data_IF_258973106849
#
_entry.id   IF_258973106849
#
_cell.length_a   1.000
_cell.length_b   1.000
_cell.length_c   1.000
_cell.angle_alpha   90.00
_cell.angle_beta   90.00
_cell.angle_gamma   90.00
#
_symmetry.space_group_name_H-M   'P 1'
#
loop_
_entity.id
_entity.type
_entity.pdbx_description
1 polymer ?
#
# COMPACT_ATOMS: atom_id res chain seq x y z
N UNK A 1 14.23 -38.93 -69.43
CA UNK A 1 15.33 -38.92 -68.91
C UNK A 1 14.64 -38.51 -67.11
N UNK A 2 14.93 -39.48 -66.49
CA UNK A 2 14.53 -39.84 -65.24
C UNK A 2 15.27 -38.94 -64.35
N UNK A 3 14.49 -37.93 -63.21
CA UNK A 3 15.44 -37.25 -62.28
C UNK A 3 15.33 -38.14 -61.26
N UNK A 4 16.69 -37.96 -60.49
CA UNK A 4 17.21 -39.00 -59.46
C UNK A 4 16.26 -38.84 -58.23
N UNK A 5 15.65 -39.61 -57.63
CA UNK A 5 15.34 -39.84 -56.24
C UNK A 5 16.35 -39.76 -55.21
N UNK A 6 16.33 -38.46 -54.15
CA UNK A 6 17.06 -38.50 -53.58
C UNK A 6 17.39 -39.33 -52.92
N UNK A 7 18.54 -39.88 -52.29
CA UNK A 7 19.28 -41.26 -51.17
C UNK A 7 18.72 -40.58 -49.69
N UNK A 8 17.81 -41.53 -49.17
CA UNK A 8 17.42 -41.46 -48.06
C UNK A 8 18.17 -41.33 -46.70
N UNK A 9 20.09 -41.19 -47.28
CA UNK A 9 20.87 -40.66 -46.18
C UNK A 9 20.37 -39.13 -46.41
N UNK A 10 20.78 -38.37 -46.91
CA UNK A 10 20.20 -36.86 -47.52
C UNK A 10 18.56 -36.09 -46.68
N UNK A 11 18.37 -37.45 -46.14
CA UNK A 11 17.05 -36.72 -45.26
C UNK A 11 17.59 -36.77 -43.81
N UNK A 12 18.24 -38.21 -43.33
CA UNK A 12 18.74 -38.17 -41.93
C UNK A 12 19.75 -37.27 -41.52
N UNK A 13 21.15 -36.67 -42.66
CA UNK A 13 21.28 -35.39 -42.14
C UNK A 13 21.10 -34.12 -41.93
N UNK A 14 20.09 -34.21 -43.01
CA UNK A 14 19.08 -32.67 -42.64
C UNK A 14 18.21 -32.50 -41.38
N UNK A 15 17.53 -33.91 -40.84
CA UNK A 15 17.16 -34.11 -39.71
C UNK A 15 18.14 -33.82 -38.42
N UNK A 16 19.10 -34.65 -38.56
CA UNK A 16 20.92 -34.14 -37.85
C UNK A 16 21.30 -33.03 -37.69
N UNK A 17 21.14 -32.21 -38.70
CA UNK A 17 21.23 -30.51 -38.49
C UNK A 17 20.34 -29.83 -37.83
N UNK A 18 18.98 -29.88 -37.93
CA UNK A 18 18.14 -29.70 -37.42
C UNK A 18 18.44 -30.08 -35.80
N UNK A 19 18.07 -31.09 -34.96
CA UNK A 19 18.60 -31.73 -33.95
C UNK A 19 19.69 -30.59 -33.26
N UNK A 20 21.21 -30.28 -34.06
CA UNK A 20 22.01 -29.55 -33.60
C UNK A 20 21.86 -27.65 -33.54
N UNK A 21 21.00 -27.48 -34.60
CA UNK A 21 20.35 -26.16 -34.39
C UNK A 21 19.05 -26.02 -33.07
N UNK A 22 18.53 -27.03 -32.87
CA UNK A 22 17.69 -26.86 -32.06
C UNK A 22 18.42 -27.26 -30.67
N UNK A 23 19.93 -27.35 -30.37
CA UNK A 23 20.49 -26.30 -29.03
C UNK A 23 19.92 -25.38 -28.92
N UNK A 24 19.01 -24.70 -28.65
CA UNK A 24 18.04 -24.46 -27.45
C UNK A 24 19.19 -23.22 -26.42
N UNK A 25 19.72 -21.99 -26.92
CA UNK A 25 20.49 -21.66 -25.80
C UNK A 25 19.32 -21.13 -24.73
N UNK A 26 19.24 -22.41 -23.54
CA UNK A 26 18.49 -22.14 -22.57
C UNK A 26 19.63 -21.03 -21.81
N UNK A 27 19.35 -20.12 -21.76
CA UNK A 27 19.76 -18.73 -20.98
C UNK A 27 19.77 -19.61 -19.71
N UNK A 28 21.27 -19.86 -19.41
CA UNK A 28 21.38 -20.12 -17.91
C UNK A 28 21.04 -19.07 -16.81
N UNK A 29 20.18 -18.99 -16.51
CA UNK A 29 19.17 -18.48 -15.28
C UNK A 29 20.25 -18.87 -14.07
N UNK A 30 21.39 -17.68 -13.87
CA UNK A 30 22.08 -17.58 -13.24
C UNK A 30 21.50 -17.70 -11.52
N UNK A 31 21.40 -19.08 -11.40
CA UNK A 31 20.77 -19.35 -9.71
C UNK A 31 21.20 -18.78 -8.69
N UNK A 32 22.24 -18.36 -8.52
CA UNK A 32 23.13 -17.57 -7.29
C UNK A 32 22.74 -16.85 -6.23
N UNK A 33 21.32 -16.23 -7.06
CA UNK A 33 20.39 -15.84 -5.75
C UNK A 33 18.91 -16.27 -5.61
N UNK A 34 18.58 -16.53 -5.24
CA UNK A 34 16.78 -16.54 -4.68
C UNK A 34 16.24 -15.39 -5.20
N UNK A 35 14.58 -15.60 -5.80
CA UNK A 35 14.16 -14.72 -6.27
C UNK A 35 13.69 -13.44 -5.10
N UNK A 36 14.03 -13.59 -4.41
CA UNK A 36 13.53 -12.22 -3.14
C UNK A 36 15.39 -12.05 -2.21
N UNK A 37 15.33 -10.79 -2.60
CA UNK A 37 17.05 -10.37 -1.83
C UNK A 37 17.22 -10.60 -0.55
N UNK A 38 16.18 -10.24 0.21
CA UNK A 38 16.44 -10.68 1.83
C UNK A 38 16.06 -12.04 2.39
N UNK A 39 15.80 -12.96 1.31
CA UNK A 39 15.29 -14.46 1.76
C UNK A 39 14.38 -14.50 2.39
N UNK A 40 13.34 -13.74 2.51
CA UNK A 40 11.89 -14.06 2.79
C UNK A 40 10.99 -14.78 2.33
N UNK A 41 11.17 -14.74 1.07
CA UNK A 41 10.35 -16.00 0.26
C UNK A 41 9.25 -15.15 -0.17
N UNK A 42 9.06 -13.84 -0.41
CA UNK A 42 8.00 -13.35 -0.37
C UNK A 42 8.86 -12.57 -1.91
N UNK A 43 7.64 -11.96 -2.45
CA UNK A 43 8.07 -11.11 -3.83
C UNK A 43 9.23 -9.90 -3.28
N UNK A 44 10.29 -9.06 -4.31
CA UNK A 44 10.70 -7.71 -4.12
C UNK A 44 10.12 -6.69 -3.47
N UNK A 45 10.14 -5.74 -2.55
CA UNK A 45 9.15 -4.77 -2.15
C UNK A 45 8.04 -5.18 -1.52
N UNK A 46 7.78 -6.82 -1.26
CA UNK A 46 6.63 -6.53 -0.51
C UNK A 46 6.90 -5.86 1.13
N UNK A 47 5.50 -5.32 1.15
CA UNK A 47 5.35 -4.66 2.73
C UNK A 47 3.71 -4.17 2.75
N UNK A 48 3.18 -4.30 4.09
CA UNK A 48 1.83 -3.87 4.41
C UNK A 48 2.01 -2.19 4.39
N UNK A 49 1.12 -2.54 3.35
CA UNK A 49 0.70 -0.60 3.29
C UNK A 49 -0.60 -0.42 4.50
N UNK A 50 -1.84 -0.97 4.52
CA UNK A 50 -2.62 -0.99 5.55
C UNK A 50 -3.13 -2.04 6.05
N UNK A 51 -3.64 -2.36 7.11
CA UNK A 51 -4.54 -3.50 7.67
C UNK A 51 -4.90 -4.78 7.02
N UNK A 52 -4.12 -5.49 6.53
CA UNK A 52 -4.51 -6.56 5.51
C UNK A 52 -4.48 -6.00 3.49
N UNK A 53 -3.57 -5.05 3.41
CA UNK A 53 -3.39 -4.59 2.30
C UNK A 53 -1.98 -4.42 2.58
N UNK A 54 -1.56 -5.35 1.31
CA UNK A 54 0.04 -5.44 0.74
C UNK A 54 0.19 -5.00 -0.78
N UNK A 55 1.72 -4.54 -0.45
CA UNK A 55 1.86 -3.89 -2.29
C UNK A 55 3.26 -4.66 -2.35
N UNK A 56 3.71 -5.31 -3.49
CA UNK A 56 5.17 -5.78 -3.98
C UNK A 56 4.95 -5.61 -5.53
N UNK A 57 6.49 -6.31 -5.73
CA UNK A 57 6.97 -6.68 -7.13
C UNK A 57 6.20 -7.81 -8.08
N UNK A 58 6.20 -8.41 -8.78
CA UNK A 58 5.81 -9.48 -9.47
C UNK A 58 5.90 -10.61 -8.95
N UNK A 59 4.77 -11.19 -8.71
CA UNK A 59 4.98 -12.53 -8.10
C UNK A 59 5.28 -13.83 -8.84
N UNK A 60 6.49 -14.40 -8.47
CA UNK A 60 6.93 -15.83 -9.45
C UNK A 60 6.52 -16.93 -8.69
N UNK A 61 6.87 -18.00 -9.32
CA UNK A 61 6.01 -19.23 -9.13
C UNK A 61 7.12 -19.70 -7.16
N UNK A 62 8.45 -19.27 -7.40
CA UNK A 62 9.15 -19.71 -6.12
C UNK A 62 8.46 -18.41 -4.87
N UNK A 63 7.61 -17.39 -5.20
CA UNK A 63 6.96 -16.67 -3.92
C UNK A 63 5.57 -17.51 -3.68
N UNK A 64 4.83 -18.39 -4.13
CA UNK A 64 3.56 -18.88 -4.11
C UNK A 64 3.34 -19.65 -2.89
N UNK A 65 4.47 -20.34 -2.50
CA UNK A 65 4.17 -21.15 -1.56
C UNK A 65 3.67 -19.84 -0.11
N UNK A 66 4.70 -19.16 0.08
CA UNK A 66 4.94 -18.01 0.81
C UNK A 66 3.45 -17.40 0.86
N UNK A 67 3.18 -16.89 -0.02
CA UNK A 67 1.63 -16.49 -0.49
C UNK A 67 0.46 -16.78 -0.53
N UNK A 68 0.99 -18.54 -0.39
CA UNK A 68 -0.46 -18.82 0.16
C UNK A 68 -0.93 -18.63 1.45
N UNK A 69 0.42 -18.58 2.55
CA UNK A 69 0.52 -18.96 3.90
C UNK A 69 -0.79 -17.02 4.03
N UNK A 70 -0.54 -15.72 3.37
CA UNK A 70 -1.23 -15.16 3.64
C UNK A 70 -2.89 -14.84 3.58
N UNK A 71 -3.36 -16.07 2.72
CA UNK A 71 -4.80 -16.43 2.52
C UNK A 71 -5.22 -15.16 1.77
N UNK A 72 -4.57 -14.26 0.66
CA UNK A 72 -4.75 -13.37 -0.20
C UNK A 72 -6.27 -13.47 -0.74
N UNK A 73 -7.59 -13.08 -0.81
CA UNK A 73 -8.36 -12.50 -0.80
C UNK A 73 -8.66 -12.51 -2.29
N UNK A 74 -8.17 -11.29 -2.72
CA UNK A 74 -7.89 -10.61 -3.52
C UNK A 74 -6.38 -10.16 -4.54
N UNK A 75 -5.93 -10.14 -5.64
CA UNK A 75 -4.84 -9.17 -6.50
C UNK A 75 -4.92 -8.54 -7.05
N UNK A 76 -4.53 -7.04 -7.42
CA UNK A 76 -4.05 -6.11 -8.05
C UNK A 76 -3.53 -6.29 -9.27
N UNK A 77 -3.28 -6.51 -10.61
CA UNK A 77 -1.97 -6.36 -11.25
C UNK A 77 -1.97 -5.22 -12.18
N UNK A 78 -0.98 -4.21 -11.89
CA UNK A 78 -0.93 -2.90 -13.15
C UNK A 78 -0.73 -3.11 -13.89
N UNK A 79 -0.18 -4.24 -14.39
CA UNK A 79 0.44 -4.11 -15.58
C UNK A 79 -0.27 -4.96 -16.94
N UNK A 80 -0.10 -4.81 -18.40
CA UNK A 80 -1.23 -5.40 -19.32
C UNK A 80 -0.50 -6.48 -20.13
N UNK A 81 0.78 -6.48 -19.28
CA UNK A 81 1.10 -8.14 -20.39
C UNK A 81 0.45 -8.93 -19.47
N UNK A 82 0.18 -10.60 -20.16
CA UNK A 82 -0.57 -11.66 -20.31
C UNK A 82 0.50 -12.16 -18.66
N UNK A 83 -1.04 -12.79 -18.18
CA UNK A 83 -0.76 -13.53 -16.57
C UNK A 83 -0.03 -15.12 -17.12
N UNK A 84 1.05 -15.42 -16.73
CA UNK A 84 1.75 -16.73 -16.92
C UNK A 84 1.05 -17.82 -16.22
N UNK A 85 1.09 -19.18 -17.08
CA UNK A 85 0.22 -19.93 -17.21
C UNK A 85 0.25 -20.38 -14.94
N UNK A 86 1.21 -20.67 -14.73
CA UNK A 86 1.73 -20.63 -13.08
C UNK A 86 0.63 -19.63 -12.76
N UNK A 87 0.73 -18.55 -12.69
CA UNK A 87 0.40 -17.73 -11.95
C UNK A 87 -1.47 -17.77 -12.05
N UNK A 88 -1.94 -17.75 -13.20
CA UNK A 88 -3.26 -17.95 -13.36
C UNK A 88 -3.57 -19.26 -12.79
N UNK A 89 -2.94 -20.50 -12.70
CA UNK A 89 -3.32 -21.29 -11.42
C UNK A 89 -3.06 -21.47 -10.51
N UNK A 90 -2.12 -20.61 -9.63
CA UNK A 90 -2.69 -20.19 -7.93
C UNK A 90 -3.59 -19.82 -8.17
N UNK A 91 -4.36 -17.80 -8.81
CA UNK A 91 -4.69 -17.72 -8.64
C UNK A 91 -6.04 -18.23 -8.94
N UNK A 92 -6.61 -19.59 -9.45
CA UNK A 92 -7.40 -20.00 -9.08
C UNK A 92 -7.70 -21.04 -8.72
N UNK A 93 -6.92 -21.47 -8.05
CA UNK A 93 -6.25 -22.65 -7.41
C UNK A 93 -6.92 -22.18 -5.82
N UNK A 94 -6.23 -21.06 -5.39
CA UNK A 94 -6.41 -20.01 -3.85
C UNK A 94 -7.87 -19.50 -4.20
N UNK A 95 -8.92 -19.28 -5.25
CA UNK A 95 -9.93 -18.67 -5.15
C UNK A 95 -9.81 -17.24 -5.32
N UNK A 96 -8.61 -16.64 -5.63
CA UNK A 96 -8.38 -15.11 -5.77
C UNK A 96 -9.76 -14.34 -6.61
N UNK A 97 -9.82 -13.75 -6.38
CA UNK A 97 -10.35 -12.31 -7.49
C UNK A 97 -9.16 -11.99 -7.43
N UNK A 98 -9.22 -11.48 -9.38
CA UNK A 98 -7.98 -11.02 -9.88
C UNK A 98 -8.77 -9.90 -10.46
N UNK A 99 -7.93 -8.44 -10.21
CA UNK A 99 -8.01 -7.77 -11.08
C UNK A 99 -7.07 -7.33 -12.07
N UNK A 100 -7.06 -6.89 -13.17
CA UNK A 100 -5.78 -6.77 -13.97
C UNK A 100 -6.11 -5.32 -14.42
N UNK A 101 -5.90 -4.34 -13.83
CA UNK A 101 -6.34 -2.81 -14.26
C UNK A 101 -5.08 -2.08 -14.75
N UNK A 102 -4.58 -1.99 -16.18
CA UNK A 102 -3.41 -1.44 -16.80
C UNK A 102 -3.09 0.10 -16.43
N UNK A 103 -1.78 0.22 -15.48
CA UNK A 103 -1.16 1.42 -15.30
C UNK A 103 -0.20 2.05 -16.58
N UNK A 104 -0.26 2.92 -17.32
CA UNK A 104 0.34 3.45 -18.19
C UNK A 104 1.77 3.96 -17.10
N UNK A 105 2.98 3.92 -17.75
CA UNK A 105 4.31 4.21 -16.77
C UNK A 105 4.36 5.48 -17.68
N UNK A 106 4.65 6.49 -16.30
CA UNK A 106 4.73 7.65 -16.15
C UNK A 106 6.30 8.05 -16.91
N UNK A 107 6.73 7.80 -18.44
CA UNK A 107 8.15 8.15 -19.38
C UNK A 107 7.71 9.07 -20.50
N UNK A 108 6.57 9.78 -20.07
CA UNK A 108 6.20 10.87 -21.33
C UNK A 108 5.22 11.60 -20.30
N UNK A 109 5.15 13.14 -20.22
CA UNK A 109 4.69 14.13 -19.54
C UNK A 109 3.46 14.26 -20.19
N UNK A 110 3.34 14.13 -21.24
CA UNK A 110 1.82 13.96 -22.37
C UNK A 110 1.05 12.33 -22.21
N UNK A 111 1.73 11.45 -21.56
CA UNK A 111 1.29 10.47 -21.57
C UNK A 111 0.59 9.79 -19.88
N UNK A 112 -0.29 9.79 -19.38
CA UNK A 112 -0.70 9.30 -17.82
C UNK A 112 -1.94 8.95 -17.83
N UNK A 113 -2.00 8.24 -16.76
CA UNK A 113 -3.61 6.94 -16.71
C UNK A 113 -4.19 8.20 -15.89
N UNK A 114 -5.53 7.89 -16.77
CA UNK A 114 -6.79 8.68 -16.50
C UNK A 114 -7.18 8.71 -15.03
N UNK A 115 -7.66 9.40 -14.51
CA UNK A 115 -7.94 9.80 -12.88
C UNK A 115 -8.95 8.64 -12.55
N UNK A 116 -9.87 8.10 -13.59
CA UNK A 116 -10.96 7.59 -13.66
C UNK A 116 -10.59 5.76 -13.46
N UNK A 117 -9.46 5.81 -13.51
CA UNK A 117 -8.56 4.45 -14.07
C UNK A 117 -7.98 3.98 -12.37
N UNK A 118 -7.52 5.48 -12.12
CA UNK A 118 -6.52 5.80 -10.88
C UNK A 118 -7.77 5.01 -9.89
N UNK A 119 -8.67 6.07 -9.83
CA UNK A 119 -10.15 6.13 -9.21
C UNK A 119 -10.52 4.53 -8.98
N UNK A 120 -10.56 3.43 -9.71
CA UNK A 120 -11.21 2.10 -10.10
C UNK A 120 -9.84 1.18 -9.31
N UNK A 121 -8.69 1.86 -9.08
CA UNK A 121 -7.57 1.08 -8.65
C UNK A 121 -7.74 1.15 -6.86
N UNK A 122 -7.98 2.63 -6.97
CA UNK A 122 -7.92 2.83 -4.99
C UNK A 122 -9.15 2.65 -4.11
N UNK A 123 -10.65 2.41 -5.12
CA UNK A 123 -11.78 1.89 -4.77
C UNK A 123 -11.67 0.58 -4.44
N UNK A 124 -10.52 -0.33 -4.91
CA UNK A 124 -10.99 -1.73 -4.78
C UNK A 124 -9.96 -1.91 -3.48
N UNK A 125 -8.75 -1.19 -3.67
CA UNK A 125 -7.83 -0.70 -2.24
C UNK A 125 -8.75 -0.42 -0.85
N UNK A 126 -9.82 0.37 -1.10
CA UNK A 126 -10.49 1.12 -0.02
C UNK A 126 -11.95 0.51 0.64
N UNK A 127 -11.95 -0.84 -0.35
CA UNK A 127 -12.96 -1.94 -0.21
C UNK A 127 -12.42 -2.79 0.40
N UNK A 128 -12.75 -2.91 1.73
CA UNK A 128 -12.42 -4.16 2.92
C UNK A 128 -12.66 -5.44 2.60
N UNK A 129 -14.15 -5.21 1.44
CA UNK A 129 -14.57 -6.86 1.16
C UNK A 129 -13.59 -7.72 0.35
N UNK A 130 -12.42 -6.92 0.06
CA UNK A 130 -11.15 -7.30 -1.15
C UNK A 130 -9.79 -7.90 -0.25
N UNK A 131 -9.91 -7.95 1.18
CA UNK A 131 -8.88 -8.70 2.56
C UNK A 131 -8.85 -9.45 2.18
N UNK A 132 -7.61 -10.23 2.82
CA UNK A 132 -6.21 -9.48 2.68
C UNK A 132 -5.96 -9.13 1.04
N UNK A 133 -5.28 -8.28 0.81
CA UNK A 133 -5.02 -7.88 -0.60
C UNK A 133 -4.19 -7.72 -1.30
N UNK A 134 -3.20 -7.89 -2.76
CA UNK A 134 -1.93 -7.72 -3.06
C UNK A 134 -2.01 -7.04 -4.12
N UNK A 135 -1.44 -5.65 -4.30
CA UNK A 135 -1.20 -4.81 -5.30
C UNK A 135 -0.01 -4.71 -6.21
N UNK A 136 0.08 -4.91 -7.14
CA UNK A 136 1.86 -5.28 -7.63
C UNK A 136 1.76 -4.86 -8.98
N UNK A 137 3.01 -4.60 -9.15
CA UNK A 137 3.09 -4.21 -10.72
C UNK A 137 4.51 -5.15 -11.31
N UNK A 138 5.64 -4.63 -12.26
CA UNK A 138 6.45 -5.54 -12.68
C UNK A 138 7.71 -5.80 -11.60
N UNK A 139 7.83 -4.53 -10.72
CA UNK A 139 9.06 -4.63 -10.03
C UNK A 139 8.40 -3.88 -8.65
N UNK A 140 7.16 -3.24 -8.23
CA UNK A 140 6.31 -2.88 -7.50
C UNK A 140 7.20 -1.56 -6.90
N UNK A 141 7.21 -0.89 -8.18
CA UNK A 141 8.12 0.66 -8.06
C UNK A 141 7.81 1.48 -8.58
N UNK A 142 7.34 1.87 -9.96
CA UNK A 142 6.83 3.04 -10.35
C UNK A 142 5.17 3.26 -10.30
N UNK A 143 4.55 2.14 -10.92
CA UNK A 143 3.28 1.90 -10.75
C UNK A 143 2.41 1.64 -9.28
N UNK A 144 3.10 0.74 -8.70
CA UNK A 144 2.65 0.34 -7.72
C UNK A 144 2.62 1.76 -6.57
N UNK A 145 4.13 2.15 -6.60
CA UNK A 145 4.27 3.39 -5.53
C UNK A 145 3.19 4.76 -6.35
N UNK A 146 3.13 4.95 -7.27
CA UNK A 146 2.22 5.59 -7.28
C UNK A 146 0.86 5.52 -7.27
N UNK A 147 0.58 4.32 -7.02
CA UNK A 147 -1.24 3.84 -6.60
C UNK A 147 -1.35 4.07 -5.35
N UNK A 148 -0.14 3.36 -4.47
CA UNK A 148 0.02 3.62 -3.08
C UNK A 148 -0.01 4.79 -2.50
N UNK A 149 1.05 5.52 -3.65
CA UNK A 149 1.09 7.25 -2.94
C UNK A 149 -0.24 7.84 -3.20
N UNK A 150 -1.39 7.82 -4.00
CA UNK A 150 -2.33 8.29 -4.99
C UNK A 150 -3.24 7.94 -3.82
N UNK A 151 -2.92 6.57 -3.00
CA UNK A 151 -4.29 5.78 -1.73
C UNK A 151 -3.77 7.12 -0.43
N UNK A 152 -2.34 6.75 -0.56
CA UNK A 152 -2.02 8.13 1.10
C UNK A 152 -2.63 9.37 1.00
N UNK A 153 -2.47 9.79 -0.28
CA UNK A 153 -3.24 11.61 -0.56
C UNK A 153 -4.81 11.14 -0.16
N UNK A 154 -5.26 9.87 -0.50
CA UNK A 154 -6.84 9.87 -0.79
C UNK A 154 -7.25 9.88 0.88
N UNK A 155 -5.95 9.16 1.73
CA UNK A 155 -6.29 8.79 3.37
C UNK A 155 -5.99 10.01 4.21
N UNK A 156 -5.32 10.59 3.70
CA UNK A 156 -5.26 11.93 4.68
C UNK A 156 -3.42 12.38 4.76
N UNK A 157 -2.96 11.68 4.10
CA UNK A 157 -1.14 11.95 4.30
C UNK A 157 -0.92 13.11 3.47
N UNK A 158 0.09 13.81 3.70
CA UNK A 158 0.29 15.04 2.90
C UNK A 158 1.32 14.98 2.07
N UNK A 159 1.42 15.78 0.80
CA UNK A 159 2.43 15.58 -0.27
C UNK A 159 3.82 14.62 0.21
N UNK A 160 4.58 15.27 1.25
CA UNK A 160 5.73 14.94 1.02
C UNK A 160 5.50 14.17 2.01
N UNK A 161 5.28 13.65 2.84
CA UNK A 161 5.11 11.70 3.05
C UNK A 161 4.72 11.14 1.91
N UNK A 162 3.69 10.98 1.60
CA UNK A 162 3.36 10.37 0.11
C UNK A 162 5.09 9.82 -0.93
N UNK A 163 5.23 11.24 -0.94
CA UNK A 163 6.53 11.49 -1.98
C UNK A 163 8.01 10.60 -1.06
N UNK A 164 8.17 11.07 0.28
CA UNK A 164 9.07 10.22 0.85
C UNK A 164 9.01 8.62 0.87
N UNK A 165 7.47 8.11 1.42
CA UNK A 165 7.41 6.65 0.95
C UNK A 165 7.39 5.73 -0.62
N UNK A 166 6.96 6.77 -1.33
CA UNK A 166 7.03 6.66 -2.96
C UNK A 166 9.16 6.31 -3.10
N UNK A 167 9.77 7.36 -3.00
CA UNK A 167 10.88 7.19 -3.09
C UNK A 167 11.78 6.14 -2.07
N UNK A 168 11.10 6.06 -1.31
CA UNK A 168 11.90 4.57 -0.19
C UNK A 168 11.44 3.24 -0.95
N UNK A 169 10.36 3.20 -1.62
CA UNK A 169 10.39 1.73 -2.64
C UNK A 169 10.57 2.15 -3.94
N UNK A 170 11.09 3.21 -4.47
CA UNK A 170 11.35 3.11 -5.98
C UNK A 170 13.02 3.65 -6.15
N UNK A 171 13.66 3.61 -4.96
CA UNK A 171 15.11 4.22 -5.23
C UNK A 171 16.02 2.90 -5.67
N UNK A 172 16.83 2.65 -6.37
CA UNK A 172 17.61 3.89 -7.07
C UNK A 172 17.13 4.27 -8.36
N UNK A 173 15.58 3.64 -8.64
CA UNK A 173 15.41 4.38 -10.06
C UNK A 173 13.85 4.90 -9.63
N UNK A 174 13.83 6.11 -8.48
CA UNK A 174 12.65 6.63 -8.65
C UNK A 174 12.74 7.63 -10.16
N UNK A 175 11.78 8.28 -10.64
CA UNK A 175 11.33 9.21 -11.52
C UNK A 175 10.62 10.43 -11.02
N UNK A 176 10.89 11.45 -11.62
CA UNK A 176 10.41 12.67 -11.29
C UNK A 176 9.34 12.89 -11.95
N UNK A 177 9.14 12.31 -13.14
CA UNK A 177 7.35 12.36 -13.42
C UNK A 177 6.32 11.40 -13.17
N UNK A 178 6.37 10.11 -12.20
CA UNK A 178 5.52 9.58 -10.78
C UNK A 178 5.72 10.51 -9.68
N UNK A 179 6.97 11.22 -9.09
CA UNK A 179 6.18 12.29 -8.56
C UNK A 179 5.21 13.81 -8.91
N UNK A 180 5.67 14.13 -9.85
CA UNK A 180 4.22 15.04 -10.99
C UNK A 180 2.97 14.25 -10.67
N UNK A 181 2.71 13.28 -11.11
CA UNK A 181 1.48 12.21 -11.09
C UNK A 181 0.96 12.28 -10.06
N UNK A 182 1.81 11.87 -8.99
CA UNK A 182 1.08 12.11 -7.20
C UNK A 182 0.64 13.66 -7.23
N UNK A 183 1.98 14.56 -7.43
CA UNK A 183 0.92 15.85 -7.23
C UNK A 183 0.56 16.00 -7.71
N UNK A 184 0.32 15.80 -8.95
CA UNK A 184 -1.47 16.92 -9.71
C UNK A 184 -2.74 15.72 -9.30
N UNK A 185 -2.22 14.55 -8.82
CA UNK A 185 -3.70 13.90 -8.93
C UNK A 185 -4.68 14.35 -7.70
N UNK A 186 -6.30 14.84 -8.34
CA UNK A 186 -7.45 14.55 -7.15
C UNK A 186 -7.50 13.75 -6.10
N UNK A 187 -7.18 13.80 -4.86
CA UNK A 187 -7.88 12.90 -4.20
C UNK A 187 -9.32 13.46 -3.62
N UNK A 188 -9.56 14.48 -3.81
CA UNK A 188 -11.19 15.04 -3.52
C UNK A 188 -11.95 13.99 -3.51
N UNK A 189 -12.36 13.06 -4.91
CA UNK A 189 -13.44 12.46 -5.41
C UNK A 189 -13.72 11.26 -4.05
N UNK A 190 -12.08 10.29 -3.84
CA UNK A 190 -12.22 9.15 -2.83
C UNK A 190 -12.58 9.69 -1.28
N UNK A 191 -12.03 11.01 -1.28
CA UNK A 191 -12.10 10.92 0.23
C UNK A 191 -12.82 10.97 1.20
N UNK A 192 -14.25 11.46 0.75
CA UNK A 192 -15.43 10.78 1.72
C UNK A 192 -15.59 9.05 1.82
N UNK A 193 -14.96 8.31 0.61
CA UNK A 193 -15.57 6.99 0.83
C UNK A 193 -14.09 6.71 2.12
N UNK A 194 -12.87 7.62 1.93
CA UNK A 194 -11.86 6.64 2.98
C UNK A 194 -12.21 6.80 3.86
N UNK A 195 -12.90 8.33 4.22
CA UNK A 195 -13.52 8.67 5.85
C UNK A 195 -14.59 8.00 6.24
N UNK A 196 -15.27 7.54 5.46
CA UNK A 196 -16.30 6.21 5.60
C UNK A 196 -16.00 4.75 6.17
N UNK A 197 -14.64 4.30 5.74
CA UNK A 197 -14.05 3.37 5.68
C UNK A 197 -12.94 3.07 6.53
N UNK A 198 -12.60 4.39 7.83
CA UNK A 198 -12.35 4.72 9.10
C UNK A 198 -10.54 5.10 8.73
N UNK A 199 -10.44 5.73 7.53
CA UNK A 199 -9.30 6.64 7.41
C UNK A 199 -9.50 7.96 7.58
N UNK A 200 -8.77 8.54 8.82
CA UNK A 200 -8.72 9.43 9.13
C UNK A 200 -7.36 10.31 9.64
N UNK A 201 -7.15 11.45 8.56
CA UNK A 201 -5.84 12.59 8.90
C UNK A 201 -4.53 11.05 8.36
N UNK A 202 -4.76 10.71 7.51
CA UNK A 202 -3.23 9.47 7.38
C UNK A 202 -3.48 8.56 8.17
N UNK A 203 -4.59 7.98 9.24
CA UNK A 203 -4.48 7.13 9.93
C UNK A 203 -6.00 6.31 9.79
N UNK A 204 -5.72 5.08 9.21
CA UNK A 204 -6.77 3.88 9.84
C UNK A 204 -7.06 3.66 11.13
N UNK A 205 -8.39 4.09 11.55
CA UNK A 205 -9.70 3.82 12.49
C UNK A 205 -10.25 2.65 12.23
N UNK A 206 -10.20 1.58 12.50
CA UNK A 206 -11.70 0.91 12.61
C UNK A 206 -12.75 1.80 12.91
N UNK A 207 -13.96 1.50 11.94
CA UNK A 207 -15.15 2.49 12.10
C UNK A 207 -16.05 1.61 13.36
N UNK A 208 -15.99 2.58 14.14
CA UNK A 208 -16.94 2.15 15.43
C UNK A 208 -18.42 1.73 14.90
N UNK A 209 -18.15 0.15 14.88
CA UNK A 209 -19.66 -0.92 14.94
C UNK A 209 -20.63 0.20 15.92
N UNK A 210 -21.35 0.79 15.39
CA UNK A 210 -22.25 1.93 15.90
C UNK A 210 -22.83 0.70 16.82
N UNK A 211 -22.86 1.04 18.30
CA UNK A 211 -23.59 0.31 19.10
C UNK A 211 -24.67 1.20 19.04
N UNK A 212 -25.72 0.13 18.66
CA UNK A 212 -27.26 0.43 19.14
C UNK A 212 -27.90 0.89 20.37
N UNK A 213 -26.92 1.39 21.35
CA UNK A 213 -27.16 2.66 22.40
C UNK A 213 -26.94 3.71 21.63
N UNK A 214 -28.68 4.16 21.68
CA UNK A 214 -28.73 5.72 21.41
C UNK A 214 -28.48 6.39 22.55
N UNK A 215 -27.48 7.47 22.47
CA UNK A 215 -26.80 8.04 23.92
C UNK A 215 -28.44 8.76 23.24
N UNK A 216 -29.44 9.07 24.19
CA UNK A 216 -30.61 10.47 24.78
C UNK A 216 -29.86 11.38 24.81
N UNK A 217 -28.64 12.48 24.25
CA UNK A 217 -28.34 13.88 24.46
C UNK A 217 -30.14 14.40 24.88
N UNK A 218 -30.23 14.21 26.13
CA UNK A 218 -31.49 15.76 27.03
C UNK A 218 -30.35 16.59 26.32
N UNK A 219 -31.21 18.06 25.54
CA UNK A 219 -30.73 19.35 25.75
C UNK A 219 -31.46 19.49 26.86
N UNK A 220 -30.90 19.47 28.09
CA UNK A 220 -31.24 20.86 28.96
C UNK A 220 -30.56 22.08 28.37
N UNK A 221 -31.51 23.11 27.88
CA UNK A 221 -31.33 24.24 27.71
C UNK A 221 -31.72 24.75 29.03
N UNK A 222 -30.68 25.26 29.81
CA UNK A 222 -31.05 26.43 30.80
C UNK A 222 -30.51 27.84 30.47
N UNK A 223 -31.47 28.52 30.24
CA UNK A 223 -31.55 29.72 30.04
C UNK A 223 -30.85 30.71 31.30
N UNK A 224 -29.22 30.78 30.83
CA UNK A 224 -29.18 31.85 31.53
C UNK A 224 -29.33 32.93 31.33
N UNK A 225 -30.55 33.44 32.19
CA UNK A 225 -30.59 35.02 32.76
C UNK A 225 -29.55 35.41 33.41
N UNK A 226 -28.85 36.49 33.38
CA UNK A 226 -28.43 37.31 34.06
C UNK A 226 -28.66 38.12 35.01
N UNK A 227 -28.46 37.52 36.44
CA UNK A 227 -28.95 38.06 37.53
C UNK A 227 -27.10 38.13 38.31
N UNK A 228 -27.12 39.51 38.35
CA UNK A 228 -25.97 39.95 39.90
C UNK A 228 -26.21 39.74 41.08
N UNK A 229 -25.44 38.28 41.98
CA UNK A 229 -25.68 39.09 43.50
C UNK A 229 -25.01 38.11 43.72
N UNK A 230 -24.26 38.54 45.18
CA UNK A 230 -22.57 38.02 45.37
C UNK A 230 -23.31 36.38 46.45
N UNK A 231 -22.85 35.46 46.67
CA UNK A 231 -22.53 34.32 47.18
C UNK A 231 -21.85 33.54 46.79
N UNK A 232 -20.88 32.98 47.86
CA UNK A 232 -19.56 32.19 47.69
C UNK A 232 -19.91 30.82 47.45
N UNK A 233 -18.94 29.89 46.20
CA UNK A 233 -18.52 28.87 46.16
C UNK A 233 -17.55 28.12 47.03
N UNK A 234 -18.06 26.72 47.48
CA UNK A 234 -16.40 26.41 48.48
C UNK A 234 -15.52 25.92 47.12
N UNK A 235 -14.62 25.44 47.84
CA UNK A 235 -12.99 25.41 46.95
C UNK A 235 -13.24 24.31 46.68
N UNK A 236 -12.69 23.96 45.06
CA UNK A 236 -12.45 22.70 44.79
C UNK A 236 -11.15 22.37 44.85
N UNK A 237 -10.83 20.79 45.10
CA UNK A 237 -10.18 20.10 45.54
C UNK A 237 -8.69 19.78 45.29
N UNK A 238 -8.66 20.28 43.97
CA UNK A 238 -7.60 20.31 42.60
C UNK A 238 -6.39 21.61 43.28
N UNK A 239 -7.16 23.08 43.67
CA UNK A 239 -6.10 23.85 44.31
C UNK A 239 -5.38 24.00 45.33
N UNK A 240 -5.66 23.19 46.40
CA UNK A 240 -4.78 22.71 47.27
C UNK A 240 -3.81 22.03 47.69
N UNK A 241 -3.60 20.76 46.46
CA UNK A 241 -2.52 20.02 46.34
C UNK A 241 -1.70 20.44 45.30
N UNK A 242 -1.91 21.55 44.76
CA UNK A 242 -0.50 22.31 43.76
C UNK A 242 0.37 23.25 44.81
N UNK A 243 -0.65 23.99 45.62
CA UNK A 243 0.04 24.83 46.71
C UNK A 243 0.99 23.80 47.63
N UNK A 244 0.68 22.76 47.56
CA UNK A 244 0.81 21.77 48.78
C UNK A 244 2.85 21.67 48.25
N UNK A 245 2.88 21.13 47.25
CA UNK A 245 3.91 20.24 46.45
C UNK A 245 5.08 21.65 46.02
N UNK A 246 4.69 23.14 45.90
CA UNK A 246 5.63 23.95 45.62
C UNK A 246 5.82 24.97 47.14
N UNK A 247 5.41 24.07 48.23
CA UNK A 247 6.17 24.62 49.40
C UNK A 247 7.01 23.80 50.15
N UNK A 248 7.20 22.67 49.97
CA UNK A 248 8.09 21.67 50.22
C UNK A 248 9.66 22.55 49.47
N UNK A 249 9.48 22.97 48.36
CA UNK A 249 10.88 22.91 47.42
C UNK A 249 11.85 24.33 48.10
N UNK A 250 10.85 25.35 48.31
CA UNK A 250 10.83 27.01 48.69
C UNK A 250 11.78 26.96 50.20
N UNK A 251 11.43 25.70 51.51
CA UNK A 251 11.61 25.77 52.73
C UNK A 251 13.64 25.45 53.17
N UNK A 252 14.00 24.67 51.58
CA UNK A 252 15.22 24.16 51.99
C UNK A 252 16.52 25.15 51.48
N UNK A 253 16.49 26.20 51.10
CA UNK A 253 17.19 27.38 51.14
C UNK A 253 17.08 28.51 51.78
N UNK A 254 17.52 28.79 53.16
CA UNK A 254 18.06 30.33 53.40
C UNK A 254 19.65 30.27 53.99
N UNK A 255 20.69 31.04 53.25
CA UNK A 255 21.82 31.04 53.92
C UNK A 255 21.70 31.85 55.79
N UNK A 256 22.12 31.58 56.55
CA UNK A 256 22.87 32.01 57.56
C UNK A 256 23.18 34.02 57.16
N UNK A 257 22.77 34.73 57.99
CA UNK A 257 24.01 35.78 58.87
C UNK A 257 25.18 35.36 59.94
N UNK A 258 26.08 35.71 60.01
CA UNK A 258 27.01 36.05 60.53
C UNK A 258 27.06 37.50 61.14
N UNK A 259 27.10 37.75 61.87
CA UNK A 259 28.01 39.38 62.63
C UNK A 259 29.37 39.28 62.25
#
# INVERSE_FOLDING_TARGET
MSTPWAAPDDMAKSLAQLDLASQSTTIQDDKSQPPTPDGTGLPANFHSIAPNVYRSSYPLYAHFETLADIELKSIVTLVKEPLPFEYQNFISQHGIVHHQIPILANKDEKVYTPDETVNKVLGLILDQSNYPMLIHCNKGRHRTGTMVACFRKVTGWTLEDCIEEYEKYSKPKERALDKAFIERFDASTLKPLALERGYVGGIYRAPAKSSTKSSVYTNNTVDTAYTTDESECPPNDYQERVKKENGVLIEAAKPGSYK
#
